data_IF_633845747420
#
_entry.id   IF_633845747420
#
_cell.length_a   1.000
_cell.length_b   1.000
_cell.length_c   1.000
_cell.angle_alpha   90.00
_cell.angle_beta   90.00
_cell.angle_gamma   90.00
#
_symmetry.space_group_name_H-M   'P 1'
#
loop_
_entity.id
_entity.type
_entity.pdbx_description
1 polymer ?
#
# COMPACT_ATOMS: atom_id res chain seq x y z
N UNK A 1 23.59 4.97 23.22
CA UNK A 1 23.56 4.58 22.15
C UNK A 1 22.43 3.64 21.84
N UNK A 2 21.68 4.22 21.30
CA UNK A 2 20.41 3.48 21.22
C UNK A 2 20.90 2.46 19.52
N UNK A 3 20.89 1.23 19.64
CA UNK A 3 20.54 0.53 17.92
C UNK A 3 20.01 1.30 17.25
N UNK A 4 20.00 1.45 16.16
CA UNK A 4 18.71 1.21 15.09
C UNK A 4 18.07 0.27 14.94
N UNK A 5 16.42 -0.07 15.40
CA UNK A 5 15.58 -1.37 14.87
C UNK A 5 16.49 -2.22 13.31
N UNK A 6 15.62 -3.04 13.73
CA UNK A 6 15.97 -3.94 11.97
C UNK A 6 14.82 -3.03 10.74
N UNK A 7 13.89 -2.42 11.16
CA UNK A 7 13.35 -1.63 10.46
C UNK A 7 13.94 -0.53 9.94
N UNK A 8 14.34 0.35 10.82
CA UNK A 8 15.34 1.34 10.48
C UNK A 8 16.25 1.13 9.27
N UNK A 9 17.05 0.16 9.47
CA UNK A 9 18.31 -0.97 8.73
C UNK A 9 17.85 -1.10 7.20
N UNK A 10 16.65 -1.40 7.43
CA UNK A 10 15.54 -2.05 6.04
C UNK A 10 15.67 -1.40 5.13
N UNK A 11 14.94 0.07 6.18
CA UNK A 11 14.51 0.85 4.56
C UNK A 11 15.69 2.03 4.58
N UNK A 12 16.70 2.08 5.06
CA UNK A 12 18.27 2.95 4.65
C UNK A 12 18.74 2.19 3.49
N UNK A 13 18.71 0.64 3.47
CA UNK A 13 19.22 -0.20 2.29
C UNK A 13 18.17 0.24 1.14
N UNK A 14 16.91 0.95 1.45
CA UNK A 14 15.98 0.66 0.05
C UNK A 14 16.12 2.43 -0.10
N UNK A 15 16.37 3.44 0.79
CA UNK A 15 16.82 4.43 0.63
C UNK A 15 18.10 5.13 -0.33
N UNK A 16 19.19 3.66 -1.04
CA UNK A 16 19.92 4.23 -1.42
C UNK A 16 19.18 3.42 -2.92
N UNK A 17 18.68 2.73 -3.42
CA UNK A 17 18.26 2.70 -4.73
C UNK A 17 18.04 3.46 -5.63
N UNK A 18 18.10 3.29 -7.09
CA UNK A 18 17.96 4.43 -7.90
C UNK A 18 16.44 4.41 -7.95
N UNK A 19 15.89 5.68 -8.26
CA UNK A 19 15.01 6.09 -8.35
C UNK A 19 14.25 4.78 -9.59
N UNK A 20 14.53 4.55 -10.61
CA UNK A 20 13.80 4.04 -11.24
C UNK A 20 13.57 2.49 -10.80
N UNK A 21 14.57 2.26 -10.29
CA UNK A 21 14.19 0.82 -9.27
C UNK A 21 13.26 0.74 -8.39
N UNK A 22 12.92 1.82 -7.57
CA UNK A 22 11.80 2.09 -6.90
C UNK A 22 10.47 1.82 -7.74
N UNK A 23 10.94 2.78 -8.55
CA UNK A 23 9.61 2.77 -9.09
C UNK A 23 9.19 1.14 -9.80
N UNK A 24 9.89 0.81 -10.66
CA UNK A 24 9.53 -0.16 -10.79
C UNK A 24 9.58 -1.49 -9.79
N UNK A 25 10.07 -1.60 -8.59
CA UNK A 25 9.81 -2.59 -7.63
C UNK A 25 7.85 -2.16 -6.62
N UNK A 26 8.06 -0.52 -6.59
CA UNK A 26 6.66 -0.29 -6.78
C UNK A 26 5.51 -0.94 -7.61
N UNK A 27 6.02 -0.64 -9.05
CA UNK A 27 4.69 -1.37 -9.75
C UNK A 27 5.20 -2.76 -9.91
N UNK A 28 5.71 -3.26 -9.42
CA UNK A 28 5.49 -4.84 -8.89
C UNK A 28 4.53 -5.48 -8.00
N UNK A 29 4.92 -4.57 -6.88
CA UNK A 29 3.54 -4.69 -5.87
C UNK A 29 2.40 -3.99 -6.37
N UNK A 30 1.58 -3.17 -6.91
CA UNK A 30 0.85 -2.57 -7.17
C UNK A 30 0.12 -3.96 -8.34
N UNK A 31 1.19 -4.45 -9.13
CA UNK A 31 0.85 -5.76 -9.71
C UNK A 31 0.09 -6.72 -8.83
N UNK A 32 1.04 -7.55 -8.26
CA UNK A 32 0.35 -8.03 -6.89
C UNK A 32 -0.95 -8.08 -6.20
N UNK A 33 -0.61 -6.73 -5.47
CA UNK A 33 -1.96 -6.18 -5.20
C UNK A 33 -2.97 -6.45 -5.98
N UNK A 34 -3.24 -5.97 -7.38
CA UNK A 34 -3.98 -6.05 -8.47
C UNK A 34 -4.04 -7.77 -8.94
N UNK A 35 -3.80 -8.61 -8.49
CA UNK A 35 -3.84 -10.23 -8.94
C UNK A 35 -4.65 -10.39 -7.68
N UNK A 36 -3.99 -10.37 -6.60
CA UNK A 36 -4.60 -10.92 -5.25
C UNK A 36 -5.75 -10.19 -4.93
N UNK A 37 -6.02 -8.92 -4.95
CA UNK A 37 -7.64 -8.75 -4.68
C UNK A 37 -8.82 -8.86 -5.74
N UNK A 38 -8.19 -9.35 -6.88
CA UNK A 38 -9.27 -9.60 -7.86
C UNK A 38 -9.45 -10.97 -7.57
N UNK A 39 -8.32 -11.99 -7.54
CA UNK A 39 -8.59 -13.25 -6.84
C UNK A 39 -9.76 -13.75 -5.81
N UNK A 40 -9.58 -12.59 -4.64
CA UNK A 40 -10.39 -12.75 -3.44
C UNK A 40 -11.83 -12.30 -3.85
N UNK A 41 -12.29 -11.07 -5.24
CA UNK A 41 -13.36 -10.88 -5.81
C UNK A 41 -14.45 -10.10 -4.73
N UNK A 42 -15.08 -9.47 -5.21
CA UNK A 42 -16.09 -7.97 -4.89
C UNK A 42 -16.54 -8.44 -3.19
N UNK A 43 -17.46 -9.51 -3.28
CA UNK A 43 -18.02 -9.94 -1.99
C UNK A 43 -16.99 -10.65 -1.10
N UNK A 44 -15.51 -11.28 -0.86
CA UNK A 44 -15.07 -11.36 0.02
C UNK A 44 -13.62 -10.25 0.31
N UNK A 45 -13.85 -9.21 -0.48
CA UNK A 45 -13.36 -8.17 0.03
C UNK A 45 -13.16 -7.12 0.55
N UNK A 46 -14.88 -7.19 1.04
CA UNK A 46 -14.94 -6.56 2.46
C UNK A 46 -15.43 -7.30 3.87
N UNK A 47 -15.24 -8.68 3.69
CA UNK A 47 -14.98 -9.58 4.91
C UNK A 47 -13.88 -9.24 5.99
N UNK A 48 -14.17 -9.55 7.03
CA UNK A 48 -13.02 -9.35 8.45
C UNK A 48 -13.24 -8.03 8.73
N UNK A 49 -13.95 -7.30 8.46
CA UNK A 49 -14.13 -5.36 8.99
C UNK A 49 -12.86 -4.92 8.66
N UNK A 50 -11.79 -4.72 9.83
CA UNK A 50 -10.53 -4.19 9.92
C UNK A 50 -9.57 -4.32 9.22
N UNK A 51 -9.46 -5.61 9.08
CA UNK A 51 -8.60 -6.46 7.78
C UNK A 51 -8.94 -7.16 6.72
N UNK A 52 -10.25 -6.12 6.21
CA UNK A 52 -11.35 -6.27 4.86
C UNK A 52 -10.07 -5.42 4.05
N UNK A 53 -9.55 -6.59 2.77
CA UNK A 53 -9.24 -6.63 1.54
C UNK A 53 -9.02 -5.55 1.42
N UNK A 54 -10.28 -4.82 0.99
CA UNK A 54 -10.68 -3.59 0.28
C UNK A 54 -10.59 -2.59 1.06
N UNK A 55 -10.23 -2.94 2.92
CA UNK A 55 -9.85 -1.35 3.51
C UNK A 55 -8.38 -1.38 3.64
N UNK A 56 -7.84 -2.44 3.83
CA UNK A 56 -6.22 -2.95 3.80
C UNK A 56 -5.55 -2.27 2.53
N UNK A 57 -6.09 -2.38 1.15
CA UNK A 57 -6.23 -1.37 -0.28
C UNK A 57 -6.35 0.13 -0.02
N UNK A 58 -7.70 0.41 0.59
CA UNK A 58 -7.76 1.73 0.80
C UNK A 58 -7.18 2.78 1.61
N UNK A 59 -6.81 2.06 3.02
CA UNK A 59 -5.45 2.76 3.35
C UNK A 59 -3.73 2.68 2.88
N UNK A 60 -4.05 1.38 2.04
CA UNK A 60 -2.78 1.86 1.30
C UNK A 60 -2.56 3.00 -0.04
N UNK A 61 -3.57 3.36 -0.23
CA UNK A 61 -3.80 4.19 -1.10
C UNK A 61 -4.29 5.80 -0.57
N UNK A 62 -4.91 6.15 0.85
CA UNK A 62 -5.05 6.63 1.80
C UNK A 62 -3.22 7.28 1.78
N UNK A 63 -2.45 6.35 1.95
CA UNK A 63 -1.05 6.83 2.22
C UNK A 63 -0.33 7.04 1.24
N UNK A 64 -0.98 6.67 0.19
CA UNK A 64 0.27 6.95 -1.38
C UNK A 64 -0.54 8.81 -1.32
N UNK A 65 -1.93 8.98 -1.57
CA UNK A 65 -2.11 10.42 -1.32
C UNK A 65 -1.51 11.56 -0.42
N UNK A 66 -1.63 10.84 1.12
CA UNK A 66 -0.87 11.48 2.11
C UNK A 66 1.04 11.89 1.50
N UNK A 67 1.44 11.16 1.03
CA UNK A 67 2.77 11.14 0.41
C UNK A 67 2.45 11.99 -0.79
N UNK A 68 1.76 12.04 -1.68
CA UNK A 68 1.31 12.72 -2.93
C UNK A 68 1.24 14.09 -2.29
N UNK A 69 0.38 14.67 -1.16
CA UNK A 69 0.48 16.04 -0.42
C UNK A 69 1.73 16.35 0.42
N UNK A 70 2.79 15.33 0.88
CA UNK A 70 3.73 15.68 0.95
C UNK A 70 4.79 16.55 0.05
N UNK A 71 4.94 15.18 -1.18
CA UNK A 71 5.76 16.00 -1.67
C UNK A 71 5.24 17.36 -2.67
N UNK A 72 4.03 17.66 -2.98
CA UNK A 72 3.29 18.72 -3.45
C UNK A 72 3.87 19.94 -2.55
N UNK A 73 3.80 19.93 -1.09
CA UNK A 73 4.06 21.08 -0.15
C UNK A 73 5.41 21.23 -0.45
N UNK A 74 6.02 20.16 -0.40
CA UNK A 74 7.50 20.64 -0.28
C UNK A 74 7.94 20.74 -1.80
N UNK A 75 7.76 20.80 -3.00
CA UNK A 75 7.51 21.60 -4.24
C UNK A 75 7.57 23.13 -4.06
N UNK A 76 6.06 23.20 -3.58
CA UNK A 76 5.82 24.07 -3.31
C UNK A 76 5.65 25.44 -2.38
N UNK A 77 7.33 24.85 -1.66
CA UNK A 77 7.75 25.46 -0.59
C UNK A 77 6.89 25.79 0.80
N UNK A 78 5.64 24.82 0.73
CA UNK A 78 4.83 25.25 1.79
C UNK A 78 4.93 24.17 2.92
N UNK A 79 4.29 24.14 3.96
CA UNK A 79 4.36 23.27 4.85
C UNK A 79 3.35 21.77 4.31
N UNK A 80 4.15 20.91 5.18
CA UNK A 80 3.09 19.77 4.36
C UNK A 80 2.37 19.70 5.67
N UNK A 81 1.35 18.44 5.27
CA UNK A 81 0.05 18.16 6.01
C UNK A 81 0.60 17.66 7.30
N UNK A 82 0.10 18.01 8.58
CA UNK A 82 -0.34 17.58 9.65
C UNK A 82 -0.78 16.19 9.97
N UNK A 83 -0.23 15.04 10.77
CA UNK A 83 -0.70 13.77 11.12
C UNK A 83 -1.09 13.03 9.94
N UNK A 84 -0.87 11.25 10.54
CA UNK A 84 -0.99 10.44 9.97
C UNK A 84 -2.53 10.09 9.18
N UNK A 85 -2.90 11.13 8.59
CA UNK A 85 -4.40 10.73 8.05
C UNK A 85 -4.66 9.74 7.46
N UNK A 86 -3.67 8.82 6.77
CA UNK A 86 -3.75 7.76 5.82
C UNK A 86 -4.16 6.60 6.95
N UNK A 87 -3.95 6.50 8.48
CA UNK A 87 -4.44 5.46 8.95
C UNK A 87 -5.53 6.41 10.24
N UNK A 88 -6.06 7.49 9.68
CA UNK A 88 -7.54 7.55 10.25
C UNK A 88 -8.69 7.16 9.79
N UNK A 89 -9.55 6.29 10.73
CA UNK A 89 -10.62 5.50 10.41
C UNK A 89 -11.50 6.05 9.03
N UNK A 90 -11.77 7.35 9.49
CA UNK A 90 -12.58 7.72 8.61
C UNK A 90 -12.43 8.41 7.08
N UNK A 91 -10.75 8.89 7.18
CA UNK A 91 -10.43 9.00 5.85
C UNK A 91 -10.08 7.80 4.82
N UNK A 92 -9.51 6.48 5.46
CA UNK A 92 -9.64 5.07 5.18
C UNK A 92 -11.07 4.81 4.65
N UNK A 93 -11.77 5.12 5.31
CA UNK A 93 -13.45 4.62 4.85
C UNK A 93 -13.97 5.61 3.42
N UNK A 94 -13.17 6.81 3.56
CA UNK A 94 -13.60 8.07 2.56
C UNK A 94 -12.90 7.44 1.24
N UNK A 95 -11.83 6.74 1.12
CA UNK A 95 -11.67 6.42 -0.17
C UNK A 95 -12.34 4.71 -0.56
N UNK A 96 -12.22 4.23 0.71
CA UNK A 96 -13.03 2.91 0.35
C UNK A 96 -14.41 3.02 -0.28
N UNK A 97 -14.91 3.87 0.12
CA UNK A 97 -16.49 4.35 -0.36
C UNK A 97 -16.53 5.09 -1.37
N UNK A 98 -15.62 5.89 -1.49
CA UNK A 98 -14.99 6.83 -3.36
C UNK A 98 -14.64 5.92 -3.90
N UNK A 99 -14.22 4.92 -4.03
CA UNK A 99 -13.78 3.88 -5.07
C UNK A 99 -14.83 2.27 -5.09
N UNK A 100 -16.27 2.15 -4.57
CA UNK A 100 -16.82 0.88 -4.09
C UNK A 100 -16.25 -0.18 -4.81
N UNK A 101 -15.93 -0.37 -5.98
CA UNK A 101 -15.50 -1.57 -6.45
C UNK A 101 -14.27 -1.74 -6.76
N UNK A 102 -13.56 -2.48 -6.74
CA UNK A 102 -12.22 -3.53 -6.54
C UNK A 102 -11.28 -2.89 -8.18
N UNK A 103 -12.26 -2.62 -9.09
CA UNK A 103 -11.89 -2.31 -10.81
C UNK A 103 -11.24 -0.28 -10.32
N UNK A 104 -12.19 0.44 -9.69
CA UNK A 104 -12.28 1.52 -9.49
C UNK A 104 -11.23 2.01 -8.23
N UNK A 105 -11.08 0.97 -6.97
CA UNK A 105 -10.04 1.20 -6.07
C UNK A 105 -8.65 0.88 -6.86
N UNK A 106 -8.29 -0.16 -7.90
CA UNK A 106 -7.37 -0.39 -8.27
C UNK A 106 -6.73 1.03 -9.96
N UNK A 107 -8.01 1.22 -10.38
CA UNK A 107 -7.44 2.36 -10.99
C UNK A 107 -7.21 3.81 -10.24
N UNK A 108 -7.84 4.27 -8.84
CA UNK A 108 -7.21 5.13 -8.26
C UNK A 108 -5.86 4.58 -7.52
N UNK A 109 -5.23 3.50 -6.93
CA UNK A 109 -3.96 3.16 -6.66
C UNK A 109 -2.93 3.31 -7.92
N UNK A 110 -3.44 2.85 -9.07
CA UNK A 110 -2.32 3.44 -10.18
C UNK A 110 -2.20 4.84 -10.53
N UNK A 111 -3.37 5.58 -10.61
CA UNK A 111 -3.13 6.91 -10.65
C UNK A 111 -2.47 7.49 -9.60
N UNK A 112 -2.74 7.15 -8.03
CA UNK A 112 -1.65 7.62 -7.12
C UNK A 112 -0.80 7.38 -7.38
N UNK A 113 -0.08 6.24 -7.69
CA UNK A 113 1.37 5.65 -7.64
C UNK A 113 1.94 6.52 -8.95
N UNK A 114 1.04 7.00 -10.46
CA UNK A 114 2.27 7.71 -11.21
C UNK A 114 1.99 9.03 -10.62
N UNK A 115 0.92 9.53 -10.21
CA UNK A 115 1.32 10.92 -9.69
C UNK A 115 2.62 11.39 -8.37
N UNK A 116 2.67 9.96 -7.25
CA UNK A 116 3.70 9.93 -6.62
C UNK A 116 5.34 10.36 -7.49
N UNK A 117 5.05 9.08 -8.54
CA UNK A 117 6.32 8.64 -9.08
C UNK A 117 6.81 10.18 -10.01
N UNK A 118 5.56 11.17 -10.13
CA UNK A 118 5.91 11.90 -11.48
C UNK A 118 6.41 13.16 -10.51
N UNK A 119 5.81 13.34 -8.93
CA UNK A 119 6.86 14.34 -7.83
C UNK A 119 7.55 13.79 -7.09
N UNK A 120 8.15 12.54 -7.29
CA UNK A 120 9.14 12.10 -6.76
C UNK A 120 10.50 12.24 -7.97
N UNK A 121 10.05 11.90 -9.06
CA UNK A 121 11.06 12.62 -10.35
C UNK A 121 11.47 14.36 -10.22
N UNK A 122 9.60 14.99 -10.01
CA UNK A 122 10.39 16.51 -10.18
C UNK A 122 11.16 17.07 -9.05
N UNK A 123 11.18 16.32 -7.74
CA UNK A 123 11.95 16.50 -6.68
C UNK A 123 12.80 15.86 -6.34
N UNK A 124 13.89 15.11 -7.50
CA UNK A 124 14.63 13.52 -7.40
C UNK A 124 16.02 14.98 -6.85
N UNK A 125 16.25 15.80 -7.26
CA UNK A 125 17.51 16.42 -6.33
C UNK A 125 17.09 17.12 -5.00
N UNK A 126 15.85 17.37 -4.53
CA UNK A 126 15.91 17.53 -3.05
C UNK A 126 15.31 16.13 -2.25
N UNK A 127 15.68 15.19 -2.64
CA UNK A 127 14.85 14.05 -1.92
C UNK A 127 15.93 14.05 -0.70
N UNK A 128 17.20 13.96 -0.47
CA UNK A 128 17.50 13.97 0.84
C UNK A 128 17.17 15.35 1.51
N UNK A 129 16.65 16.62 1.51
CA UNK A 129 16.19 17.17 1.87
C UNK A 129 15.15 16.70 2.85
N UNK A 130 15.18 17.35 4.12
CA UNK A 130 14.86 16.87 5.25
C UNK A 130 13.49 17.97 5.43
N UNK A 131 12.26 16.96 5.65
CA UNK A 131 10.55 18.07 5.71
C UNK A 131 10.27 17.41 7.24
N UNK A 132 9.29 18.55 7.55
CA UNK A 132 8.49 17.87 8.79
C UNK A 132 7.23 17.94 8.32
N UNK A 133 6.48 16.76 8.60
CA UNK A 133 5.83 16.31 8.73
C UNK A 133 4.95 15.52 9.17
N UNK A 134 4.04 14.32 8.02
CA UNK A 134 3.20 13.39 8.65
C UNK A 134 3.96 12.36 9.23
N UNK A 135 5.40 11.85 9.00
CA UNK A 135 6.02 11.21 9.56
C UNK A 135 7.25 11.98 10.49
N UNK A 136 6.89 12.94 11.08
CA UNK A 136 7.86 13.54 11.79
C UNK A 136 8.84 14.27 10.72
N UNK A 137 10.17 14.32 11.37
CA UNK A 137 11.45 15.13 10.63
C UNK A 137 11.85 14.13 10.05
N UNK A 138 11.96 14.05 8.70
CA UNK A 138 12.21 12.79 7.58
C UNK A 138 12.78 13.28 6.66
N UNK A 139 13.75 12.21 5.62
CA UNK A 139 14.02 13.19 4.56
C UNK A 139 12.74 12.52 3.47
N UNK A 140 12.35 13.68 2.33
CA UNK A 140 11.50 12.64 1.43
C UNK A 140 11.45 11.75 0.75
N UNK A 141 13.33 11.43 0.59
CA UNK A 141 13.37 10.10 0.43
C UNK A 141 12.76 9.41 0.80
N UNK A 142 12.96 8.88 2.24
CA UNK A 142 12.40 8.03 3.23
C UNK A 142 10.57 8.20 3.08
N UNK A 143 9.90 9.28 3.30
CA UNK A 143 8.61 9.15 2.99
C UNK A 143 8.78 8.42 1.84
N UNK A 144 9.14 8.52 0.66
CA UNK A 144 9.10 8.04 -1.00
C UNK A 144 9.00 6.29 -0.79
N UNK A 145 10.54 5.79 -0.15
CA UNK A 145 10.70 4.48 0.29
C UNK A 145 9.81 3.81 0.99
N UNK A 146 9.02 4.83 2.16
CA UNK A 146 8.13 4.17 3.34
C UNK A 146 6.50 3.70 2.40
N UNK A 147 6.31 4.18 1.70
CA UNK A 147 5.02 4.32 0.82
C UNK A 147 4.93 3.09 -0.27
N UNK A 148 6.23 3.58 -1.09
CA UNK A 148 6.51 3.03 -2.04
C UNK A 148 6.79 1.74 -2.69
N UNK A 149 7.58 1.24 -1.24
CA UNK A 149 7.95 -0.13 -0.97
C UNK A 149 7.57 -1.05 0.47
N UNK A 150 7.28 -0.07 1.52
CA UNK A 150 7.17 -0.32 2.55
C UNK A 150 5.73 -0.72 2.82
N UNK A 151 4.46 -0.13 2.89
CA UNK A 151 3.25 -0.08 2.46
C UNK A 151 2.59 -0.94 1.51
N UNK A 152 3.41 -0.80 0.47
CA UNK A 152 3.07 -1.63 -0.85
C UNK A 152 3.48 -2.90 -0.23
N UNK A 153 4.24 -3.54 -0.07
CA UNK A 153 4.89 -4.66 0.07
C UNK A 153 4.16 -5.32 1.47
N UNK A 154 3.43 -4.55 2.58
CA UNK A 154 2.76 -5.07 3.33
C UNK A 154 1.51 -5.64 2.77
N UNK A 155 0.91 -4.93 2.06
CA UNK A 155 -0.66 -4.70 1.32
C UNK A 155 -0.56 -5.79 0.78
N UNK A 156 0.68 -6.16 0.19
CA UNK A 156 0.74 -7.51 -0.85
C UNK A 156 0.83 -8.52 -0.40
N UNK A 157 1.60 -8.48 0.51
CA UNK A 157 1.79 -9.75 1.51
C UNK A 157 0.44 -10.03 1.61
N UNK A 158 0.15 -9.49 3.02
CA UNK A 158 -1.83 -9.48 3.68
C UNK A 158 -2.92 -10.09 2.45
N UNK A 159 -2.66 -9.59 1.32
CA UNK A 159 -3.40 -10.19 0.24
C UNK A 159 -2.98 -11.17 -0.19
N UNK A 160 -1.97 -11.64 -0.58
CA UNK A 160 -1.64 -12.85 -0.78
C UNK A 160 -1.44 -13.95 -0.23
N UNK A 161 -1.17 -13.57 1.12
CA UNK A 161 -1.42 -14.83 2.41
C UNK A 161 -3.25 -14.79 2.71
N UNK A 162 -4.06 -14.17 2.42
CA UNK A 162 -5.46 -13.84 2.28
C UNK A 162 -5.82 -14.86 1.65
N UNK A 163 -5.48 -14.82 0.17
CA UNK A 163 -5.57 -15.76 -1.53
C UNK A 163 -5.39 -17.19 -1.16
N UNK A 164 -4.23 -17.58 -0.28
CA UNK A 164 -3.78 -18.68 0.01
C UNK A 164 -4.75 -19.52 1.54
N UNK A 165 -5.26 -18.60 2.00
CA UNK A 165 -6.23 -18.88 3.09
C UNK A 165 -7.46 -19.61 2.60
N UNK A 166 -8.20 -18.83 1.49
CA UNK A 166 -9.13 -19.15 0.79
C UNK A 166 -9.08 -20.25 -0.13
N UNK A 167 -7.91 -20.29 -0.89
CA UNK A 167 -7.33 -21.73 -1.67
C UNK A 167 -7.48 -22.82 -0.83
N UNK A 168 -7.00 -22.89 0.37
CA UNK A 168 -6.65 -24.05 1.75
C UNK A 168 -8.57 -24.13 1.34
N UNK A 169 -9.10 -23.29 2.39
CA UNK A 169 -10.36 -23.49 2.75
C UNK A 169 -11.49 -24.20 1.70
N UNK A 170 -11.26 -23.86 0.14
CA UNK A 170 -11.83 -24.34 -1.01
C UNK A 170 -11.55 -25.70 -1.08
N UNK A 171 -10.01 -26.14 -1.25
CA UNK A 171 -9.63 -27.70 -1.17
C UNK A 171 -10.00 -28.56 0.12
N UNK A 172 -10.30 -27.79 1.15
CA UNK A 172 -10.48 -28.14 2.06
C UNK A 172 -12.38 -29.07 2.10
N UNK A 173 -13.00 -27.84 1.49
CA UNK A 173 -14.30 -27.97 1.80
C UNK A 173 -14.29 -29.01 0.26
N UNK A 174 -13.61 -29.07 -0.34
CA UNK A 174 -13.89 -30.32 -2.08
C UNK A 174 -13.40 -31.38 -1.36
N UNK A 175 -12.39 -31.65 -0.90
CA UNK A 175 -12.18 -32.95 0.19
C UNK A 175 -13.01 -33.66 1.07
N UNK A 176 -14.10 -32.94 1.85
CA UNK A 176 -15.20 -33.02 2.33
C UNK A 176 -16.63 -33.67 1.70
N UNK A 177 -16.89 -33.03 0.50
CA UNK A 177 -18.11 -33.15 -0.63
C UNK A 177 -17.39 -34.62 -1.41
N UNK A 178 -16.13 -34.82 -1.45
CA UNK A 178 -16.03 -35.89 -2.14
C UNK A 178 -16.12 -37.65 -1.11
N UNK A 179 -15.60 -37.03 0.02
CA UNK A 179 -15.89 -37.64 1.01
C UNK A 179 -17.16 -38.52 0.75
N UNK A 180 -17.94 -37.45 1.36
CA UNK A 180 -19.39 -37.54 1.59
C UNK A 180 -20.55 -38.29 0.52
N UNK A 181 -19.82 -38.28 -0.93
CA UNK A 181 -20.40 -38.34 -2.10
C UNK A 181 -19.63 -40.16 -2.54
N UNK A 182 -18.52 -40.31 -1.80
CA UNK A 182 -18.02 -41.88 -1.67
C UNK A 182 -18.24 -43.01 -1.14
N UNK A 183 -19.84 -42.45 -0.63
CA UNK A 183 -21.09 -43.49 0.39
C UNK A 183 -21.96 -43.82 -0.50
N UNK A 184 -21.96 -44.47 -1.93
CA UNK A 184 -23.26 -45.20 -2.26
C UNK A 184 -22.28 -46.79 -3.16
#
# INVERSE_FOLDING_TARGET
MTQPSDTTRAYEAFDALPLDALEEACGEFHRRIAVALRAIGEYQADEGGREAPRRLVAGYAASLELACATFAAAAAGIPAPGGRSDRHPAAVAAVMYGAPTIPVLLARLEQDRRMLASLARHEEARLSGVVLGPWGEVRLRRVLTEVALGEASRCAQVLESRVAAIEAEERARMERERGESGLV
#
